data_IF_938009608094
#
_entry.id   IF_938009608094
#
_cell.length_a   1.000
_cell.length_b   1.000
_cell.length_c   1.000
_cell.angle_alpha   90.00
_cell.angle_beta   90.00
_cell.angle_gamma   90.00
#
_symmetry.space_group_name_H-M   'P 1'
#
loop_
_entity.id
_entity.type
_entity.pdbx_description
1 polymer ?
#
# COMPACT_ATOMS: atom_id res chain seq x y z
N UNK A 1 -15.53 -25.63 5.90
CA UNK A 1 -15.95 -24.52 4.56
C UNK A 1 -14.57 -23.92 4.59
N UNK A 2 -14.40 -24.42 3.30
CA UNK A 2 -12.71 -23.87 3.18
C UNK A 2 -12.86 -22.23 3.25
N UNK A 3 -11.76 -21.44 3.03
CA UNK A 3 -11.46 -19.90 3.01
C UNK A 3 -12.04 -19.48 1.21
N UNK A 4 -12.11 -18.10 1.28
CA UNK A 4 -11.91 -17.88 0.39
C UNK A 4 -10.24 -17.88 -0.56
N UNK A 5 -9.72 -17.89 0.03
CA UNK A 5 -7.99 -17.90 0.06
C UNK A 5 -7.76 -19.18 -0.63
N UNK A 6 -7.88 -20.39 0.05
CA UNK A 6 -7.94 -21.66 -0.38
C UNK A 6 -8.41 -22.13 -1.35
N UNK A 7 -9.88 -21.60 -1.70
CA UNK A 7 -10.25 -21.68 -3.04
C UNK A 7 -9.71 -21.12 -4.15
N UNK A 8 -9.27 -20.03 -3.80
CA UNK A 8 -8.85 -19.27 -5.02
C UNK A 8 -7.13 -19.83 -5.55
N UNK A 9 -6.58 -20.59 -4.38
CA UNK A 9 -5.40 -20.99 -4.53
C UNK A 9 -5.45 -22.06 -5.23
N UNK A 10 -6.28 -22.93 -4.61
CA UNK A 10 -6.58 -24.20 -5.44
C UNK A 10 -7.11 -24.04 -7.08
N UNK A 11 -7.70 -22.69 -7.71
CA UNK A 11 -8.04 -22.94 -8.97
C UNK A 11 -6.76 -22.34 -9.44
N UNK A 12 -5.95 -21.43 -9.29
CA UNK A 12 -4.80 -21.13 -9.99
C UNK A 12 -3.91 -22.14 -10.38
N UNK A 13 -3.77 -23.18 -9.02
CA UNK A 13 -3.19 -24.54 -9.19
C UNK A 13 -4.12 -25.52 -10.50
N UNK A 14 -4.93 -25.55 -10.47
CA UNK A 14 -5.23 -26.12 -11.94
C UNK A 14 -5.18 -25.88 -12.91
N UNK A 15 -5.35 -24.36 -13.14
CA UNK A 15 -5.00 -23.48 -14.10
C UNK A 15 -3.70 -23.35 -14.90
N UNK A 16 -2.63 -23.60 -13.84
CA UNK A 16 -1.45 -23.84 -14.09
C UNK A 16 -1.02 -24.90 -14.60
N UNK A 17 -1.73 -26.26 -13.69
CA UNK A 17 -1.17 -27.08 -14.66
C UNK A 17 -2.21 -27.91 -15.66
N UNK A 18 -3.02 -27.59 -16.33
CA UNK A 18 -3.94 -27.50 -17.59
C UNK A 18 -3.18 -26.79 -18.60
N UNK A 19 -2.58 -25.43 -18.46
CA UNK A 19 -1.45 -24.43 -18.88
C UNK A 19 -0.18 -25.28 -19.60
N UNK A 20 0.36 -26.02 -18.61
CA UNK A 20 1.67 -27.09 -18.68
C UNK A 20 1.44 -28.27 -19.13
N UNK A 21 0.29 -28.73 -19.17
CA UNK A 21 -0.25 -29.94 -20.03
C UNK A 21 -0.21 -29.66 -21.59
N UNK A 22 -1.18 -28.47 -21.78
CA UNK A 22 -1.01 -28.08 -22.94
C UNK A 22 0.00 -27.47 -24.00
N UNK A 23 1.10 -26.80 -22.86
CA UNK A 23 2.55 -26.31 -23.47
C UNK A 23 3.06 -27.56 -23.90
N UNK A 24 3.05 -28.68 -23.00
CA UNK A 24 3.99 -29.92 -23.43
C UNK A 24 3.30 -30.95 -24.73
N UNK A 25 1.86 -30.57 -24.65
CA UNK A 25 1.15 -31.27 -26.01
C UNK A 25 1.87 -30.73 -27.45
N UNK A 26 2.07 -29.48 -26.99
CA UNK A 26 2.62 -28.55 -28.35
C UNK A 26 3.96 -28.52 -29.02
N UNK A 27 4.74 -28.84 -27.95
CA UNK A 27 6.02 -29.00 -27.87
C UNK A 27 6.38 -30.39 -28.76
N UNK A 28 5.20 -31.68 -28.33
CA UNK A 28 5.22 -32.74 -28.37
C UNK A 28 4.89 -33.26 -29.85
N UNK A 29 4.02 -32.29 -30.37
CA UNK A 29 2.97 -33.07 -31.70
C UNK A 29 3.15 -31.80 -32.57
N UNK A 30 3.02 -31.93 -33.69
CA UNK A 30 3.15 -30.95 -35.39
C UNK A 30 1.83 -30.68 -35.27
N UNK A 31 0.52 -31.55 -34.47
CA UNK A 31 -0.88 -31.31 -34.87
C UNK A 31 -1.31 -31.37 -33.98
N UNK A 32 -2.64 -31.00 -33.88
CA UNK A 32 -3.54 -30.72 -32.19
C UNK A 32 -5.02 -31.38 -33.01
N UNK A 33 -5.22 -32.60 -32.06
CA UNK A 33 -6.46 -33.11 -32.77
C UNK A 33 -7.71 -32.26 -32.14
N UNK A 34 -8.77 -32.72 -32.77
CA UNK A 34 -10.45 -31.94 -32.40
C UNK A 34 -10.79 -32.40 -31.13
N UNK A 35 -10.66 -33.92 -30.76
CA UNK A 35 -10.78 -34.82 -29.94
C UNK A 35 -9.74 -34.74 -28.40
N UNK A 36 -8.69 -34.09 -28.67
CA UNK A 36 -7.66 -33.64 -27.57
C UNK A 36 -8.18 -32.13 -26.95
N UNK A 37 -8.44 -31.58 -28.13
CA UNK A 37 -8.61 -30.01 -27.83
C UNK A 37 -9.93 -29.81 -27.34
N UNK A 38 -10.94 -30.69 -27.17
CA UNK A 38 -12.39 -31.03 -26.79
C UNK A 38 -12.30 -31.48 -25.50
N UNK A 39 -11.32 -32.74 -25.39
CA UNK A 39 -11.25 -32.61 -23.88
C UNK A 39 -10.73 -31.88 -22.82
N UNK A 40 -9.50 -31.10 -23.31
CA UNK A 40 -9.28 -30.17 -22.41
C UNK A 40 -9.97 -28.93 -21.98
N UNK A 41 -10.70 -28.30 -23.21
CA UNK A 41 -11.76 -27.75 -23.55
C UNK A 41 -12.91 -27.59 -22.28
N UNK A 42 -13.44 -28.76 -22.48
CA UNK A 42 -14.39 -29.35 -21.45
C UNK A 42 -13.84 -29.26 -19.95
N UNK A 43 -13.04 -29.87 -19.55
CA UNK A 43 -11.65 -29.50 -18.18
C UNK A 43 -11.91 -28.07 -18.13
N UNK A 44 -11.25 -27.46 -18.95
CA UNK A 44 -11.50 -26.07 -18.41
C UNK A 44 -12.81 -25.27 -18.20
N UNK A 45 -13.79 -25.66 -18.69
CA UNK A 45 -15.16 -25.07 -18.59
C UNK A 45 -15.79 -25.80 -17.48
N UNK A 46 -15.47 -27.00 -17.04
CA UNK A 46 -15.59 -27.57 -15.83
C UNK A 46 -15.52 -26.84 -14.52
N UNK A 47 -13.69 -26.60 -14.72
CA UNK A 47 -13.07 -25.88 -13.82
C UNK A 47 -13.82 -24.40 -14.26
N UNK A 48 -14.14 -23.51 -14.52
CA UNK A 48 -14.90 -22.46 -14.57
C UNK A 48 -16.00 -22.53 -14.07
N UNK A 49 -17.07 -23.26 -14.41
CA UNK A 49 -18.27 -23.71 -13.37
C UNK A 49 -18.22 -23.59 -12.00
N UNK A 50 -17.07 -24.51 -11.99
CA UNK A 50 -16.87 -24.93 -10.37
C UNK A 50 -16.27 -23.49 -9.31
N UNK A 51 -15.50 -22.55 -10.36
CA UNK A 51 -14.90 -21.11 -9.77
C UNK A 51 -16.38 -20.80 -9.23
N UNK A 52 -17.08 -20.29 -10.63
CA UNK A 52 -17.98 -19.76 -10.17
C UNK A 52 -19.26 -20.12 -9.64
N UNK A 53 -19.59 -20.92 -8.94
CA UNK A 53 -20.32 -21.80 -7.68
C UNK A 53 -19.98 -21.86 -6.65
N UNK A 54 -18.61 -21.41 -6.31
CA UNK A 54 -17.69 -21.24 -4.98
C UNK A 54 -17.20 -19.89 -4.70
N UNK A 55 -17.04 -19.46 -5.85
CA UNK A 55 -16.64 -17.43 -5.68
C UNK A 55 -17.53 -16.97 -6.06
N UNK A 56 -18.46 -16.98 -6.99
CA UNK A 56 -19.84 -15.94 -7.43
C UNK A 56 -19.24 -15.37 -8.40
N UNK A 57 -17.71 -15.24 -8.84
CA UNK A 57 -17.10 -14.57 -9.78
C UNK A 57 -17.24 -14.82 -11.03
N UNK A 58 -18.05 -14.45 -11.99
CA UNK A 58 -18.56 -15.33 -13.61
C UNK A 58 -16.94 -15.02 -14.09
N UNK A 59 -16.87 -15.99 -15.10
CA UNK A 59 -15.64 -16.00 -15.75
C UNK A 59 -15.97 -16.74 -16.94
N UNK A 60 -15.07 -16.76 -18.48
CA UNK A 60 -15.97 -16.78 -19.84
C UNK A 60 -14.97 -18.37 -19.99
N UNK A 61 -16.37 -19.15 -20.45
CA UNK A 61 -16.06 -20.31 -20.97
C UNK A 61 -15.59 -20.41 -22.24
N UNK A 62 -14.60 -21.46 -22.68
CA UNK A 62 -13.86 -21.56 -23.97
C UNK A 62 -14.92 -22.41 -24.91
N UNK A 63 -14.85 -22.42 -26.36
CA UNK A 63 -15.59 -22.83 -26.88
C UNK A 63 -14.83 -22.45 -28.54
N UNK A 64 -14.22 -24.08 -29.22
CA UNK A 64 -13.63 -24.05 -30.81
C UNK A 64 -15.01 -24.01 -31.40
N UNK A 65 -14.88 -22.73 -32.65
CA UNK A 65 -15.57 -22.98 -33.63
C UNK A 65 -15.02 -23.60 -35.08
N UNK A 66 -16.11 -23.88 -35.77
CA UNK A 66 -16.14 -24.71 -37.04
C UNK A 66 -14.99 -24.47 -37.77
N UNK A 67 -15.27 -23.31 -37.89
CA UNK A 67 -14.10 -22.68 -39.00
C UNK A 67 -12.77 -22.74 -38.36
N UNK A 68 -12.84 -22.90 -37.26
CA UNK A 68 -11.14 -23.46 -36.49
C UNK A 68 -10.67 -24.62 -36.75
N UNK A 69 -11.17 -25.36 -37.53
CA UNK A 69 -10.90 -26.63 -37.97
C UNK A 69 -10.32 -26.66 -39.19
N UNK A 70 -9.69 -27.94 -39.31
CA UNK A 70 -9.02 -28.29 -40.14
C UNK A 70 -10.28 -28.79 -41.41
N UNK A 71 -9.80 -28.94 -43.29
CA UNK A 71 -10.74 -29.19 -43.84
C UNK A 71 -11.32 -30.79 -43.40
N UNK A 72 -10.56 -31.45 -43.03
CA UNK A 72 -11.11 -32.93 -42.47
C UNK A 72 -11.87 -32.67 -41.45
N UNK A 73 -11.88 -32.13 -40.59
CA UNK A 73 -12.61 -31.45 -39.20
C UNK A 73 -11.62 -32.20 -38.42
N UNK A 74 -10.96 -33.61 -38.33
CA UNK A 74 -10.18 -34.08 -37.69
C UNK A 74 -9.16 -33.16 -36.92
N UNK A 75 -8.93 -31.93 -37.03
CA UNK A 75 -7.31 -31.23 -36.60
C UNK A 75 -7.84 -30.04 -36.52
N UNK A 76 -7.36 -29.08 -35.62
CA UNK A 76 -7.49 -27.98 -34.99
C UNK A 76 -6.76 -26.51 -35.19
N UNK A 77 -6.68 -25.51 -36.07
CA UNK A 77 -6.22 -24.72 -36.31
C UNK A 77 -4.93 -24.04 -35.24
N UNK A 78 -3.94 -24.12 -35.33
CA UNK A 78 -2.92 -22.92 -34.22
C UNK A 78 -2.87 -22.28 -33.46
N UNK A 79 -4.13 -21.32 -34.52
CA UNK A 79 -4.58 -20.15 -33.98
C UNK A 79 -5.63 -20.10 -32.70
N UNK A 80 -6.18 -21.18 -32.96
CA UNK A 80 -7.32 -21.47 -31.98
C UNK A 80 -6.55 -22.26 -30.58
N UNK A 81 -5.24 -23.20 -30.49
CA UNK A 81 -4.72 -23.39 -29.90
C UNK A 81 -4.04 -22.43 -28.93
N UNK A 82 -3.92 -21.51 -29.52
CA UNK A 82 -3.03 -20.13 -29.48
C UNK A 82 -4.10 -19.58 -28.26
N UNK A 83 -4.85 -19.05 -28.88
CA UNK A 83 -5.89 -18.50 -28.42
C UNK A 83 -6.53 -19.16 -27.04
N UNK A 84 -7.04 -20.37 -27.18
CA UNK A 84 -7.31 -21.46 -25.56
C UNK A 84 -5.98 -20.98 -24.70
N UNK A 85 -4.55 -20.79 -24.91
CA UNK A 85 -3.47 -20.91 -24.03
C UNK A 85 -3.61 -19.45 -23.50
N UNK A 86 -4.11 -18.79 -24.28
CA UNK A 86 -4.04 -16.99 -24.11
C UNK A 86 -5.07 -16.71 -23.05
N UNK A 87 -6.32 -17.76 -23.38
CA UNK A 87 -7.72 -17.70 -22.48
C UNK A 87 -6.83 -18.18 -21.27
N UNK A 88 -6.39 -19.14 -20.87
CA UNK A 88 -6.46 -20.05 -19.61
C UNK A 88 -5.16 -19.30 -18.85
N UNK A 89 -4.53 -18.89 -19.71
CA UNK A 89 -3.32 -17.55 -19.14
C UNK A 89 -4.00 -16.65 -18.92
N UNK A 90 -4.85 -15.66 -19.06
CA UNK A 90 -5.48 -14.76 -18.86
C UNK A 90 -6.58 -15.15 -17.32
N UNK A 91 -7.25 -15.79 -17.55
CA UNK A 91 -8.28 -16.52 -16.35
C UNK A 91 -7.03 -16.69 -15.33
N UNK A 92 -5.88 -17.59 -15.39
CA UNK A 92 -5.47 -17.66 -14.37
C UNK A 92 -4.52 -16.44 -13.54
N UNK A 93 -4.07 -15.29 -14.26
CA UNK A 93 -3.60 -14.42 -14.14
C UNK A 93 -5.33 -13.36 -13.23
N UNK A 94 -6.25 -13.64 -13.45
CA UNK A 94 -7.39 -13.08 -12.85
C UNK A 94 -7.33 -13.70 -11.36
N UNK A 95 -7.53 -14.89 -11.08
CA UNK A 95 -7.41 -15.75 -10.23
C UNK A 95 -6.62 -15.20 -9.43
N UNK A 96 -5.09 -15.61 -9.73
CA UNK A 96 -3.88 -14.82 -8.98
C UNK A 96 -4.27 -13.43 -8.45
N UNK A 97 -4.88 -12.98 -9.24
CA UNK A 97 -5.09 -11.60 -8.98
C UNK A 97 -5.77 -11.33 -7.04
N UNK A 98 -7.02 -12.12 -7.30
CA UNK A 98 -7.95 -12.76 -6.25
C UNK A 98 -7.36 -13.07 -5.22
N UNK A 99 -6.15 -14.19 -5.15
CA UNK A 99 -5.64 -14.74 -4.33
C UNK A 99 -4.81 -13.05 -3.47
N UNK A 100 -4.30 -12.78 -4.46
CA UNK A 100 -3.40 -11.53 -3.75
C UNK A 100 -4.61 -10.67 -2.77
N UNK A 101 -5.75 -10.35 -3.24
CA UNK A 101 -6.42 -9.77 -2.42
C UNK A 101 -6.83 -10.33 -1.51
N UNK A 102 -7.09 -11.56 -1.47
CA UNK A 102 -7.76 -12.25 -0.34
C UNK A 102 -6.69 -12.50 1.03
N UNK A 103 -4.89 -12.96 0.32
CA UNK A 103 -3.97 -12.67 0.96
C UNK A 103 -3.60 -11.38 1.83
N UNK A 104 -4.27 -10.61 1.46
CA UNK A 104 -3.84 -8.78 1.90
C UNK A 104 -5.24 -8.15 3.05
N UNK A 105 -6.11 -9.02 2.35
CA UNK A 105 -7.26 -8.61 3.36
C UNK A 105 -7.32 -9.49 4.90
N UNK A 106 -6.67 -10.44 5.34
CA UNK A 106 -5.56 -10.55 6.49
C UNK A 106 -4.29 -9.42 7.39
N UNK A 107 -4.01 -9.33 6.40
CA UNK A 107 -2.47 -8.28 6.72
C UNK A 107 -3.02 -6.67 6.75
N UNK A 108 -4.44 -6.04 6.11
CA UNK A 108 -4.33 -4.52 6.22
C UNK A 108 -5.09 -4.76 7.59
N UNK A 109 -5.90 -5.68 7.92
CA UNK A 109 -6.65 -5.91 9.32
C UNK A 109 -5.67 -5.73 10.56
N UNK A 110 -3.86 -6.41 10.37
CA UNK A 110 -3.08 -6.23 11.13
C UNK A 110 -2.07 -5.19 11.60
N UNK A 111 -2.23 -4.29 10.44
CA UNK A 111 -1.00 -3.19 10.47
C UNK A 111 -1.96 -2.16 11.33
N UNK A 112 -1.12 -1.53 12.62
CA UNK A 112 -1.45 -0.76 13.66
C UNK A 112 -1.78 0.26 12.90
N UNK A 113 -2.74 1.39 12.97
CA UNK A 113 -3.41 2.60 13.03
C UNK A 113 -2.70 3.43 12.42
N UNK A 114 -1.42 3.28 13.91
CA UNK A 114 -0.36 4.53 13.43
C UNK A 114 0.62 4.44 12.71
N UNK A 115 0.72 2.98 11.91
CA UNK A 115 1.27 2.87 11.20
C UNK A 115 1.64 2.70 9.16
N UNK A 116 2.10 2.43 8.56
CA UNK A 116 2.33 2.66 7.62
C UNK A 116 1.68 1.65 6.71
N UNK A 117 0.92 1.93 5.70
CA UNK A 117 -0.11 0.79 4.93
C UNK A 117 0.88 -0.46 4.48
N UNK A 118 1.58 0.83 3.18
CA UNK A 118 3.03 0.16 2.27
C UNK A 118 4.53 1.01 2.37
N UNK A 119 5.41 0.06 2.77
CA UNK A 119 6.71 1.13 2.88
C UNK A 119 7.18 1.16 2.11
N UNK A 120 7.53 2.60 1.88
CA UNK A 120 8.04 3.53 0.87
C UNK A 120 9.17 3.35 0.26
N UNK A 121 10.18 2.34 1.16
CA UNK A 121 11.49 2.25 0.24
C UNK A 121 11.56 0.32 -0.03
N UNK A 122 10.93 -0.45 0.74
CA UNK A 122 10.55 -1.80 0.01
C UNK A 122 9.74 -2.13 -0.51
N UNK A 123 8.23 -1.52 -0.80
CA UNK A 123 7.32 -1.96 -1.17
C UNK A 123 6.42 -2.91 -0.31
N UNK A 124 6.91 -3.40 0.73
CA UNK A 124 6.33 -4.34 1.72
C UNK A 124 5.19 -4.06 2.38
N UNK A 125 4.07 -4.59 2.47
CA UNK A 125 2.86 -4.31 3.59
C UNK A 125 3.31 -4.02 4.91
N UNK A 126 2.88 -3.02 5.71
CA UNK A 126 3.80 -2.78 6.53
C UNK A 126 4.83 -1.43 6.75
N UNK A 127 5.24 -1.43 7.97
CA UNK A 127 6.68 -0.85 8.66
C UNK A 127 7.84 -2.27 8.15
N UNK A 128 8.40 -2.48 8.13
CA UNK A 128 9.47 -3.72 7.92
C UNK A 128 10.11 -3.64 9.44
N UNK A 129 10.33 -2.46 10.12
CA UNK A 129 10.54 -2.23 11.67
C UNK A 129 9.49 -2.44 12.71
N UNK A 130 7.95 -2.43 12.35
CA UNK A 130 7.03 -2.63 13.05
C UNK A 130 6.92 -1.55 14.54
N UNK A 131 7.51 -0.26 14.51
CA UNK A 131 7.45 0.62 15.27
C UNK A 131 6.37 0.09 16.77
N UNK A 132 6.38 0.25 17.94
CA UNK A 132 5.40 0.62 18.56
C UNK A 132 5.26 1.97 19.06
N UNK A 133 3.84 2.30 19.21
CA UNK A 133 3.14 3.39 19.86
C UNK A 133 3.74 4.09 21.16
N UNK A 134 4.26 4.82 20.66
CA UNK A 134 4.54 5.64 22.21
C UNK A 134 3.75 7.18 22.20
N UNK A 135 2.68 6.93 23.55
CA UNK A 135 1.33 7.78 23.55
C UNK A 135 1.86 9.36 23.99
N UNK A 136 2.72 8.94 24.57
CA UNK A 136 3.57 10.17 25.06
C UNK A 136 4.54 11.04 24.76
N UNK A 137 4.90 11.25 23.17
CA UNK A 137 5.63 11.13 22.70
C UNK A 137 5.54 11.89 21.33
N UNK A 138 6.12 12.91 20.90
CA UNK A 138 5.69 13.76 19.77
C UNK A 138 6.66 13.90 18.65
N UNK A 139 6.72 13.89 17.48
CA UNK A 139 7.50 14.23 16.39
C UNK A 139 7.38 15.86 16.34
N UNK A 140 8.88 16.04 16.22
CA UNK A 140 9.06 17.58 15.52
C UNK A 140 9.42 17.80 14.57
N UNK A 141 9.10 17.84 13.54
CA UNK A 141 9.72 18.38 12.27
C UNK A 141 9.56 20.09 11.70
N UNK A 142 10.70 20.72 11.88
CA UNK A 142 11.42 21.83 11.74
C UNK A 142 12.37 22.43 11.11
N UNK A 143 12.13 23.57 10.48
CA UNK A 143 13.71 24.33 9.62
C UNK A 143 14.56 24.14 10.52
N UNK A 144 15.64 23.93 10.09
CA UNK A 144 16.95 23.66 10.86
C UNK A 144 17.78 25.48 11.03
N UNK A 145 17.06 26.35 10.48
CA UNK A 145 17.63 28.00 10.30
C UNK A 145 17.58 28.15 12.22
N UNK A 146 18.51 28.31 12.61
CA UNK A 146 18.60 28.92 14.37
C UNK A 146 17.59 30.32 14.40
N UNK A 147 17.21 30.71 13.27
CA UNK A 147 15.77 31.69 13.75
C UNK A 147 14.85 31.25 14.18
N UNK A 148 14.55 29.96 14.14
CA UNK A 148 13.57 29.07 14.85
C UNK A 148 13.62 28.04 16.07
N UNK A 149 15.07 28.48 16.20
CA UNK A 149 15.45 27.28 17.52
C UNK A 149 14.59 27.85 18.93
N UNK A 150 14.51 29.15 19.34
CA UNK A 150 13.87 29.95 19.92
C UNK A 150 12.57 29.35 20.30
N UNK A 151 11.86 28.99 18.99
CA UNK A 151 10.21 28.67 19.01
C UNK A 151 9.79 27.19 19.33
N UNK A 152 11.05 26.51 19.13
CA UNK A 152 11.27 25.01 19.34
C UNK A 152 11.72 24.89 21.34
N UNK A 153 12.87 25.36 21.62
CA UNK A 153 13.81 25.08 22.72
C UNK A 153 12.63 26.06 23.53
N UNK A 154 11.92 27.68 23.42
CA UNK A 154 11.17 27.91 24.43
C UNK A 154 9.74 27.83 24.18
N UNK A 155 9.29 27.75 23.02
CA UNK A 155 7.79 27.21 22.35
C UNK A 155 7.44 25.71 23.06
N UNK A 156 7.91 24.79 21.72
CA UNK A 156 6.97 23.67 22.15
C UNK A 156 7.94 22.70 22.93
N UNK A 157 9.31 22.61 23.27
CA UNK A 157 9.89 21.50 24.50
C UNK A 157 9.42 21.77 25.30
N UNK A 158 8.95 23.24 25.67
CA UNK A 158 8.64 23.84 27.50
C UNK A 158 7.41 23.64 27.60
N UNK A 159 6.25 23.57 26.67
CA UNK A 159 5.00 23.61 26.20
C UNK A 159 4.66 22.09 26.47
N UNK A 160 4.91 21.19 25.78
CA UNK A 160 4.97 19.76 25.54
C UNK A 160 5.53 18.84 27.00
N UNK A 161 6.99 19.80 27.68
CA UNK A 161 6.81 19.08 29.12
C UNK A 161 6.13 19.26 30.26
N UNK A 162 5.66 20.56 30.11
CA UNK A 162 4.53 20.86 30.70
C UNK A 162 3.25 20.28 30.71
N UNK A 163 2.97 18.98 29.90
CA UNK A 163 1.70 18.04 29.44
C UNK A 163 2.36 16.82 29.74
N UNK A 164 3.85 16.37 30.37
CA UNK A 164 3.93 15.38 30.32
C UNK A 164 4.32 14.85 29.11
N UNK A 165 4.56 15.06 27.55
CA UNK A 165 5.12 14.72 26.73
C UNK A 165 6.16 15.06 26.26
N UNK A 166 6.88 13.69 25.72
CA UNK A 166 8.89 14.14 25.49
C UNK A 166 8.36 14.08 23.56
N UNK A 167 9.35 15.67 23.71
CA UNK A 167 9.79 15.72 22.28
C UNK A 167 10.90 15.35 21.80
N UNK A 168 10.66 14.61 20.24
CA UNK A 168 11.48 13.90 19.50
C UNK A 168 11.69 14.70 18.17
N UNK A 169 13.30 15.20 18.00
CA UNK A 169 13.65 16.27 17.13
C UNK A 169 14.66 15.44 16.47
N UNK A 170 14.36 15.40 14.99
CA UNK A 170 15.14 14.31 14.04
C UNK A 170 16.60 14.37 13.70
N UNK A 171 16.99 15.75 13.92
CA UNK A 171 19.09 16.65 13.93
C UNK A 171 19.44 15.39 15.17
N UNK A 172 19.30 15.46 16.15
CA UNK A 172 19.99 14.73 17.06
C UNK A 172 20.38 13.52 17.28
N UNK A 173 20.70 12.47 16.01
CA UNK A 173 20.82 11.36 15.70
C UNK A 173 21.60 11.07 14.56
N UNK A 174 22.74 11.17 14.91
CA UNK A 174 23.72 10.34 13.68
C UNK A 174 23.81 9.01 13.44
N UNK A 175 22.64 8.55 12.78
CA UNK A 175 23.25 6.93 12.35
C UNK A 175 23.48 6.44 10.70
N UNK A 176 23.71 5.60 10.15
CA UNK A 176 23.99 4.65 8.99
C UNK A 176 23.04 4.42 8.17
N UNK A 177 21.84 5.12 8.57
CA UNK A 177 20.48 4.39 8.26
C UNK A 177 19.84 5.33 7.19
N UNK A 178 19.45 5.42 6.18
CA UNK A 178 18.97 6.15 5.30
C UNK A 178 17.67 7.19 6.37
N UNK A 179 18.05 8.46 6.19
CA UNK A 179 17.14 9.75 6.83
C UNK A 179 16.12 9.37 6.41
N UNK A 180 15.12 9.26 5.24
CA UNK A 180 13.79 8.55 5.19
C UNK A 180 13.10 7.82 5.91
N UNK A 181 13.78 6.57 5.93
CA UNK A 181 13.59 5.95 6.89
C UNK A 181 13.18 5.84 8.40
N UNK A 182 14.92 6.45 8.35
CA UNK A 182 14.83 6.89 9.78
C UNK A 182 13.15 7.98 10.52
N UNK A 183 13.27 8.96 9.78
CA UNK A 183 12.35 9.94 9.87
C UNK A 183 10.80 9.23 9.84
N UNK A 184 10.33 8.30 9.04
CA UNK A 184 9.02 7.44 8.66
C UNK A 184 9.00 6.60 10.08
N UNK A 185 10.15 6.47 10.58
CA UNK A 185 10.27 5.05 11.52
C UNK A 185 9.36 6.11 13.16
N UNK A 186 10.08 7.51 13.01
CA UNK A 186 10.28 8.21 14.15
C UNK A 186 8.54 8.91 14.39
N UNK A 187 8.24 8.81 13.00
CA UNK A 187 6.79 9.54 12.77
C UNK A 187 5.99 8.50 13.16
N UNK A 188 5.45 7.01 12.80
CA UNK A 188 5.25 5.77 13.37
C UNK A 188 5.23 5.67 15.39
N UNK A 189 6.46 5.82 15.44
CA UNK A 189 6.49 5.64 17.00
C UNK A 189 5.55 6.95 17.86
N UNK A 190 5.87 8.09 17.57
CA UNK A 190 5.13 9.17 18.18
C UNK A 190 3.65 9.33 17.86
N UNK A 191 2.86 9.51 18.80
CA UNK A 191 1.08 9.60 19.17
C UNK A 191 0.96 11.08 17.85
N UNK A 192 1.39 11.77 18.68
CA UNK A 192 1.75 13.49 17.97
C UNK A 192 2.74 13.69 16.77
N UNK A 193 2.24 14.08 15.98
CA UNK A 193 3.41 14.85 14.59
C UNK A 193 2.74 16.68 14.92
N UNK A 194 3.90 17.41 15.09
CA UNK A 194 4.22 18.69 14.98
C UNK A 194 5.02 19.16 14.08
N UNK A 195 4.43 19.86 12.80
CA UNK A 195 5.58 20.60 11.71
C UNK A 195 5.08 22.24 12.03
N UNK A 196 6.80 22.79 12.29
CA UNK A 196 6.91 24.14 11.81
C UNK A 196 7.54 24.54 10.49
N UNK A 197 5.77 24.77 9.94
CA UNK A 197 6.12 25.17 8.54
C UNK A 197 7.34 26.63 7.61
N UNK A 198 7.17 27.43 9.10
CA UNK A 198 8.01 28.50 8.98
C UNK A 198 8.76 28.82 7.91
N UNK A 199 8.82 29.42 6.94
CA UNK A 199 9.91 29.53 5.82
C UNK A 199 9.53 28.70 4.77
N UNK A 200 8.95 27.88 5.04
CA UNK A 200 8.34 26.80 3.91
C UNK A 200 9.63 25.72 3.52
N UNK A 201 10.06 25.06 4.38
CA UNK A 201 11.37 24.29 4.44
C UNK A 201 10.99 23.22 3.27
N UNK A 202 11.54 22.70 2.26
CA UNK A 202 11.05 21.00 1.35
C UNK A 202 11.44 20.44 2.55
N UNK A 203 12.18 20.12 3.22
CA UNK A 203 12.16 18.97 3.66
C UNK A 203 11.04 18.80 4.79
N UNK A 204 10.58 19.92 5.69
CA UNK A 204 9.39 19.70 6.81
C UNK A 204 8.21 19.39 6.00
N UNK A 205 8.60 20.07 4.59
CA UNK A 205 6.81 20.08 3.92
C UNK A 205 6.93 18.97 3.39
N UNK A 206 7.63 17.86 2.67
CA UNK A 206 7.53 16.49 2.60
C UNK A 206 7.16 15.71 3.91
N UNK A 207 7.88 16.23 4.96
CA UNK A 207 7.59 15.48 6.31
C UNK A 207 6.05 15.56 6.83
N UNK A 208 5.62 16.66 6.25
CA UNK A 208 4.20 17.01 6.71
C UNK A 208 3.04 16.25 5.60
N UNK A 209 3.90 16.27 4.19
CA UNK A 209 2.79 15.18 3.52
C UNK A 209 2.57 13.56 3.55
N UNK A 210 4.10 13.40 3.82
CA UNK A 210 4.09 12.18 4.67
C UNK A 210 3.07 11.87 6.07
N UNK A 211 3.23 12.85 7.15
CA UNK A 211 1.92 12.40 7.88
C UNK A 211 0.61 12.29 7.73
N UNK A 212 0.08 13.05 6.82
CA UNK A 212 -1.32 12.67 5.89
C UNK A 212 -1.72 11.08 5.68
N UNK A 213 -0.31 11.08 4.88
CA UNK A 213 -0.40 9.70 4.30
C UNK A 213 -0.39 8.58 5.43
N UNK A 214 0.07 8.87 6.15
CA UNK A 214 0.46 8.04 7.62
C UNK A 214 -1.24 8.18 7.87
N UNK A 215 -1.77 8.77 7.90
CA UNK A 215 -3.06 9.31 8.42
C UNK A 215 -3.49 9.84 10.23
N UNK A 216 -1.96 10.38 10.37
CA UNK A 216 -1.80 10.95 11.80
C UNK A 216 -1.78 11.57 12.51
N UNK A 217 -2.86 12.56 13.40
CA UNK A 217 -2.81 13.58 13.81
C UNK A 217 -1.56 14.22 14.43
N UNK A 218 -1.86 15.69 13.32
CA UNK A 218 -0.91 16.52 12.81
C UNK A 218 -1.14 17.83 13.56
N UNK A 219 -0.38 18.56 13.99
CA UNK A 219 -0.31 19.56 14.31
C UNK A 219 0.48 20.61 13.63
N UNK A 220 -0.05 21.81 12.80
CA UNK A 220 0.65 22.69 11.94
C UNK A 220 1.00 24.11 12.54
N UNK A 221 2.04 24.83 13.07
CA UNK A 221 2.66 26.10 13.29
C UNK A 221 3.40 26.71 12.36
N UNK A 222 2.98 27.44 12.63
CA UNK A 222 4.04 28.81 11.47
C UNK A 222 3.94 29.96 11.90
N UNK A 223 5.07 31.17 11.72
CA UNK A 223 5.18 32.52 12.41
C UNK A 223 4.11 33.56 10.94
N UNK A 224 4.18 34.02 11.77
CA UNK A 224 3.45 35.60 10.70
C UNK A 224 4.00 35.91 9.72
N UNK A 225 4.84 35.75 9.62
CA UNK A 225 5.84 36.07 8.23
C UNK A 225 5.90 35.19 7.05
N UNK A 226 4.95 33.56 7.35
CA UNK A 226 4.85 33.02 6.28
C UNK A 226 3.85 32.82 6.03
N UNK A 227 3.91 33.13 4.75
CA UNK A 227 2.59 32.66 3.81
C UNK A 227 1.91 31.72 3.77
N UNK A 228 0.49 32.07 3.82
CA UNK A 228 -0.40 30.86 4.22
C UNK A 228 -0.55 29.82 2.52
N UNK A 229 -0.06 28.80 2.59
CA UNK A 229 -0.57 27.65 1.25
C UNK A 229 -2.34 27.11 1.52
N UNK A 230 -2.30 27.66 0.24
CA UNK A 230 -3.39 27.69 -0.28
C UNK A 230 -4.02 25.86 -0.10
N UNK A 231 -3.40 24.92 -0.55
CA UNK A 231 -4.11 23.58 -0.67
C UNK A 231 -3.70 23.44 0.54
N UNK A 232 -3.15 23.92 2.13
CA UNK A 232 -3.17 23.35 3.07
C UNK A 232 -4.07 24.38 3.89
N UNK A 233 -4.45 25.10 3.33
CA UNK A 233 -4.92 26.81 4.03
C UNK A 233 -6.58 25.99 4.79
N UNK A 234 -7.06 25.12 4.42
CA UNK A 234 -8.22 24.55 5.34
C UNK A 234 -7.20 23.83 6.35
N UNK A 235 -6.55 23.19 6.79
CA UNK A 235 -6.04 23.03 8.23
C UNK A 235 -5.41 23.99 8.82
N UNK A 236 -6.24 23.55 10.15
CA UNK A 236 -6.01 24.65 11.02
C UNK A 236 -4.66 24.64 11.67
N UNK A 237 -4.30 26.15 11.46
CA UNK A 237 -2.73 26.28 11.91
C UNK A 237 -2.71 27.29 13.54
N UNK A 238 -1.89 26.73 14.38
CA UNK A 238 -1.08 27.86 14.83
C UNK A 238 -0.26 28.89 14.83
N UNK A 239 -0.33 29.74 14.60
CA UNK A 239 0.09 30.97 14.14
C UNK A 239 0.68 31.67 15.36
N UNK A 240 2.11 32.04 15.69
CA UNK A 240 2.55 32.54 16.67
C UNK A 240 3.72 33.89 16.01
N UNK A 241 3.77 34.66 16.91
CA UNK A 241 4.89 35.92 16.76
C UNK A 241 6.21 35.38 17.74
N UNK A 242 6.23 34.93 18.96
CA UNK A 242 6.99 34.71 19.88
C UNK A 242 7.10 33.34 20.37
N UNK A 243 8.02 32.86 20.66
CA UNK A 243 8.39 31.36 21.26
C UNK A 243 7.00 31.52 22.89
N UNK A 244 7.06 32.48 23.48
CA UNK A 244 6.18 32.17 24.64
C UNK A 244 4.45 32.36 24.00
N UNK A 245 4.13 32.68 22.91
CA UNK A 245 3.05 33.23 22.55
C UNK A 245 2.51 31.55 22.15
N UNK A 246 3.26 30.73 21.58
CA UNK A 246 3.17 29.29 20.67
C UNK A 246 3.18 28.51 22.03
N UNK A 247 4.10 28.87 23.21
CA UNK A 247 3.56 27.93 24.55
C UNK A 247 2.55 27.96 24.56
N UNK A 248 1.85 29.04 25.01
CA UNK A 248 1.00 29.24 25.42
C UNK A 248 -0.50 28.50 24.76
N UNK A 249 -0.29 28.59 23.63
CA UNK A 249 -1.44 28.33 22.60
C UNK A 249 -1.13 26.66 22.62
N UNK A 250 0.27 25.81 22.20
CA UNK A 250 0.29 25.09 22.66
C UNK A 250 -0.28 23.76 23.59
N UNK A 251 0.19 24.72 25.05
CA UNK A 251 -0.64 24.17 26.54
C UNK A 251 -2.22 24.11 26.17
N UNK A 252 -2.47 25.06 25.81
CA UNK A 252 -3.41 25.15 25.23
C UNK A 252 -4.56 24.24 24.79
N UNK A 253 -4.16 24.01 23.99
CA UNK A 253 -4.18 22.60 22.90
C UNK A 253 -4.27 21.29 23.21
N UNK A 254 -3.37 20.63 24.15
CA UNK A 254 -3.42 20.04 25.01
C UNK A 254 -4.27 19.37 26.07
N UNK A 255 -4.74 20.95 26.60
CA UNK A 255 -5.59 20.97 27.77
C UNK A 255 -6.76 20.88 27.88
N UNK A 256 -7.13 21.27 26.55
CA UNK A 256 -8.69 21.61 26.56
C UNK A 256 -9.17 20.49 26.01
#
# INVERSE_FOLDING_TARGET
MATKFVIFTHFSAELKKLNEEIEYLKRSNDYFYKTIMEKYSERYNELIIKYFKSSGIPLEQFKIYDYELSVSEKTVKDSAVERFKINISTTKQLVDDQVEIEKNKGISKNIPLHQMRKCLKTGVEGCPKNPALEVNRVFVGMPFDDKYLDSYKYGIEIAFKSCGIESYRADKTISNIDVMCKICEQMQICKYLIFNISGLNPNVMLELGLSYGLGKDTIIIKDKETINISDIANAEYIEYSHAGELQQKLIKYFNG
#
